data_IF_591002369006
#
_entry.id   IF_591002369006
#
_cell.length_a   1.000
_cell.length_b   1.000
_cell.length_c   1.000
_cell.angle_alpha   90.00
_cell.angle_beta   90.00
_cell.angle_gamma   90.00
#
_symmetry.space_group_name_H-M   'P 1'
#
loop_
_entity.id
_entity.type
_entity.pdbx_description
1 polymer ?
#
# COMPACT_ATOMS: atom_id res chain seq x y z
N UNK A 1 -9.90 -16.54 10.11
CA UNK A 1 -9.97 -15.22 9.09
C UNK A 1 -8.95 -15.60 8.10
N UNK A 2 -8.86 -16.25 7.00
CA UNK A 2 -8.42 -16.81 5.58
C UNK A 2 -8.68 -16.03 4.68
N UNK A 3 -7.38 -15.09 4.38
CA UNK A 3 -6.54 -14.66 3.39
C UNK A 3 -5.75 -15.54 2.80
N UNK A 4 -6.11 -16.84 1.68
CA UNK A 4 -5.67 -17.65 0.96
C UNK A 4 -4.97 -18.89 1.84
N UNK A 5 -5.01 -19.82 0.33
CA UNK A 5 -5.09 -21.64 1.06
C UNK A 5 -3.61 -21.82 1.66
N UNK A 6 -3.93 -23.86 1.24
CA UNK A 6 -3.09 -24.52 2.34
C UNK A 6 -1.64 -24.36 2.05
N UNK A 7 -0.64 -24.28 2.73
CA UNK A 7 0.68 -24.94 2.29
C UNK A 7 1.01 -26.32 2.40
N UNK A 8 1.58 -27.14 2.00
CA UNK A 8 1.50 -28.61 2.16
C UNK A 8 1.65 -29.25 3.28
N UNK A 9 1.25 -28.37 4.35
CA UNK A 9 0.65 -28.86 5.75
C UNK A 9 -0.14 -28.76 5.83
N UNK A 10 -0.93 -27.83 5.14
CA UNK A 10 -2.96 -27.45 5.36
C UNK A 10 -2.48 -25.92 6.52
N UNK A 11 -1.84 -25.86 6.36
CA UNK A 11 -2.12 -24.42 7.75
C UNK A 11 -1.30 -23.19 7.37
N UNK A 12 -1.75 -21.83 6.71
CA UNK A 12 -1.52 -21.37 6.51
C UNK A 12 -1.64 -19.88 7.86
N UNK A 13 -0.65 -18.59 8.36
CA UNK A 13 -0.79 -17.84 8.92
C UNK A 13 -1.67 -16.74 8.38
N UNK A 14 -2.86 -16.51 8.92
CA UNK A 14 -4.29 -15.89 9.21
C UNK A 14 -4.00 -14.74 9.40
N UNK A 15 -3.71 -13.44 9.18
CA UNK A 15 -3.95 -12.22 9.00
C UNK A 15 -5.51 -11.45 8.69
N UNK A 16 -5.88 -10.88 9.65
CA UNK A 16 -7.13 -10.87 9.97
C UNK A 16 -7.56 -9.73 8.92
N UNK A 17 -8.83 -9.96 8.39
CA UNK A 17 -9.42 -9.50 7.13
C UNK A 17 -9.49 -7.75 7.52
N UNK A 18 -10.27 -7.02 8.60
CA UNK A 18 -9.98 -6.02 9.46
C UNK A 18 -8.83 -5.62 8.95
N UNK A 19 -7.75 -6.09 9.70
CA UNK A 19 -6.57 -5.27 9.77
C UNK A 19 -6.00 -5.45 8.27
N UNK A 20 -6.30 -6.21 7.27
CA UNK A 20 -5.35 -5.80 5.93
C UNK A 20 -6.28 -4.68 4.66
N UNK A 21 -7.78 -4.84 5.37
CA UNK A 21 -8.65 -3.57 4.97
C UNK A 21 -8.25 -1.95 5.56
N UNK A 22 -7.92 -2.22 7.23
CA UNK A 22 -7.44 -1.11 7.17
C UNK A 22 -6.53 -0.38 7.26
N UNK A 23 -5.19 -1.51 6.49
CA UNK A 23 -3.72 -1.58 6.26
C UNK A 23 -3.62 -1.01 4.63
N UNK A 24 -4.52 -1.05 4.03
CA UNK A 24 -4.94 -0.93 2.36
C UNK A 24 -5.66 0.67 2.65
N UNK A 25 -6.94 0.72 3.01
CA UNK A 25 -7.21 1.94 3.13
C UNK A 25 -6.33 3.16 3.86
N UNK A 26 -5.53 2.93 4.77
CA UNK A 26 -4.31 3.66 5.61
C UNK A 26 -2.73 3.93 4.08
N UNK A 27 -2.96 3.10 3.64
CA UNK A 27 -1.83 3.85 2.86
C UNK A 27 -2.86 4.19 1.60
N UNK A 28 -3.64 3.87 0.59
CA UNK A 28 -4.36 4.46 -0.14
C UNK A 28 -4.61 5.88 0.25
N UNK A 29 -5.47 6.46 1.23
CA UNK A 29 -5.75 7.30 1.98
C UNK A 29 -5.15 8.46 2.25
N UNK A 30 -4.28 7.53 3.45
CA UNK A 30 -3.11 7.93 4.42
C UNK A 30 -1.92 8.99 3.46
N UNK A 31 -1.41 8.51 2.53
CA UNK A 31 -0.26 8.72 1.47
C UNK A 31 -0.82 9.66 0.79
N UNK A 32 -1.52 10.29 0.17
CA UNK A 32 -2.30 11.53 -0.51
C UNK A 32 -2.59 12.68 0.15
N UNK A 33 -3.04 11.71 1.25
CA UNK A 33 -3.56 13.03 2.98
C UNK A 33 -2.68 13.42 3.55
N UNK A 34 -1.46 12.80 3.80
CA UNK A 34 -0.05 13.25 4.16
C UNK A 34 0.56 14.25 3.46
N UNK A 35 0.54 13.91 2.07
CA UNK A 35 1.25 15.10 0.92
C UNK A 35 0.67 16.38 1.01
N UNK A 36 -0.77 15.85 0.66
CA UNK A 36 -1.72 17.51 0.50
C UNK A 36 -1.18 17.94 2.56
N UNK A 37 -1.20 17.30 3.30
CA UNK A 37 -0.95 18.34 4.55
C UNK A 37 0.32 19.11 4.28
N UNK A 38 1.69 18.21 3.83
CA UNK A 38 2.96 18.68 3.91
C UNK A 38 3.34 19.51 2.85
N UNK A 39 2.25 19.55 1.60
CA UNK A 39 2.50 20.60 0.52
C UNK A 39 1.74 22.00 1.24
N UNK A 40 0.61 21.77 1.79
CA UNK A 40 -0.23 22.91 1.87
C UNK A 40 0.50 23.28 3.38
N UNK A 41 1.85 22.84 4.02
CA UNK A 41 2.41 23.56 5.47
C UNK A 41 2.61 24.71 5.14
N UNK A 42 3.22 25.06 4.27
CA UNK A 42 3.53 26.74 4.20
C UNK A 42 2.33 27.76 4.68
N UNK A 43 1.49 27.29 3.80
CA UNK A 43 0.12 28.34 4.28
C UNK A 43 -0.18 28.08 5.52
N UNK A 44 0.67 27.57 6.74
CA UNK A 44 0.20 27.88 8.34
C UNK A 44 0.55 28.79 8.45
N UNK A 45 2.03 29.36 7.64
CA UNK A 45 2.13 30.31 8.23
C UNK A 45 3.62 29.77 8.71
N UNK A 46 4.53 30.89 9.07
CA UNK A 46 6.09 30.74 9.02
C UNK A 46 6.27 30.17 10.95
N UNK A 47 7.34 29.29 11.20
CA UNK A 47 7.76 29.34 12.20
C UNK A 47 6.98 28.26 12.94
N UNK A 48 6.50 27.94 14.42
CA UNK A 48 6.15 26.94 14.69
C UNK A 48 5.16 26.04 14.54
N UNK A 49 3.83 26.61 13.99
CA UNK A 49 2.81 26.20 13.86
C UNK A 49 3.19 25.26 12.24
N UNK A 50 3.42 25.97 10.88
CA UNK A 50 4.52 25.53 10.33
C UNK A 50 4.67 24.06 9.94
N UNK A 51 5.43 23.84 11.50
CA UNK A 51 6.49 23.25 11.74
C UNK A 51 6.10 21.67 11.73
N UNK A 52 5.17 21.85 13.35
CA UNK A 52 3.69 21.02 13.26
C UNK A 52 3.07 20.76 12.40
N UNK A 53 2.67 21.01 11.19
CA UNK A 53 1.56 20.86 10.02
C UNK A 53 2.60 19.69 9.39
N UNK A 54 3.57 20.51 8.84
CA UNK A 54 4.86 19.30 8.54
C UNK A 54 5.15 18.24 9.61
N UNK A 55 5.32 18.45 10.37
CA UNK A 55 5.38 17.04 11.52
C UNK A 55 3.98 16.39 11.06
N UNK A 56 2.99 16.96 10.75
CA UNK A 56 1.45 15.72 10.94
C UNK A 56 1.60 15.19 9.52
N UNK A 57 2.11 15.72 8.52
CA UNK A 57 1.68 15.51 6.90
C UNK A 57 2.55 14.08 6.92
N UNK A 58 3.80 14.25 7.08
CA UNK A 58 5.66 13.38 7.63
C UNK A 58 4.24 12.29 7.89
N UNK A 59 4.65 12.40 9.50
CA UNK A 59 3.46 11.43 10.30
C UNK A 59 2.58 10.47 9.65
N UNK A 60 1.72 11.20 9.08
CA UNK A 60 0.65 10.10 8.00
C UNK A 60 1.22 9.19 7.09
N UNK A 61 2.37 10.26 6.30
CA UNK A 61 3.10 9.31 4.89
C UNK A 61 4.26 8.39 5.56
N UNK A 62 4.13 8.58 7.11
CA UNK A 62 5.40 7.43 7.32
C UNK A 62 4.22 6.18 7.76
N UNK A 63 3.07 6.63 8.56
CA UNK A 63 1.87 5.86 8.98
C UNK A 63 1.86 5.17 7.72
N UNK A 64 1.16 5.63 6.45
CA UNK A 64 1.11 5.10 4.90
C UNK A 64 2.04 3.99 4.43
N UNK A 65 3.49 4.58 4.68
CA UNK A 65 4.43 3.44 4.33
C UNK A 65 4.96 2.14 5.24
N UNK A 66 4.23 2.45 6.34
CA UNK A 66 4.84 1.49 7.29
C UNK A 66 3.60 0.65 6.82
N UNK A 67 2.07 1.18 6.61
CA UNK A 67 1.30 -0.18 6.30
C UNK A 67 1.64 -0.84 5.05
N UNK A 68 1.80 -0.41 4.36
CA UNK A 68 2.51 -0.84 2.83
C UNK A 68 3.93 -1.68 3.31
N UNK A 69 4.82 -1.72 4.03
CA UNK A 69 5.63 -2.75 4.43
C UNK A 69 4.96 -3.78 5.39
N UNK A 70 3.65 -3.74 6.01
CA UNK A 70 2.76 -4.72 6.89
C UNK A 70 2.02 -5.36 5.77
N UNK A 71 2.08 -5.04 4.63
CA UNK A 71 1.40 -5.63 3.39
C UNK A 71 2.35 -6.25 2.18
N UNK A 72 3.75 -5.47 2.31
CA UNK A 72 4.42 -6.32 0.67
C UNK A 72 5.11 -7.65 1.37
N UNK A 73 5.31 -8.02 2.58
CA UNK A 73 5.72 -9.55 2.69
C UNK A 73 4.83 -10.28 2.03
N UNK A 74 3.59 -10.26 2.17
CA UNK A 74 2.35 -11.15 1.87
C UNK A 74 2.53 -11.37 0.45
N UNK A 75 2.73 -10.50 -0.77
CA UNK A 75 3.03 -10.69 -1.98
C UNK A 75 4.73 -10.95 -2.67
N UNK A 76 5.80 -10.54 -2.10
CA UNK A 76 6.87 -10.95 -2.57
C UNK A 76 7.42 -12.37 -2.02
N UNK A 77 6.92 -13.15 -0.63
CA UNK A 77 7.01 -14.43 -0.71
C UNK A 77 6.54 -15.58 -1.24
N UNK A 78 4.71 -14.82 -1.64
CA UNK A 78 3.92 -15.84 -2.22
C UNK A 78 4.55 -15.79 -3.81
N UNK A 79 4.36 -14.88 -4.83
CA UNK A 79 5.12 -14.86 -5.89
C UNK A 79 5.76 -15.76 -6.56
N UNK A 80 7.03 -15.64 -5.38
CA UNK A 80 8.69 -16.45 -6.15
C UNK A 80 8.25 -18.17 -5.18
N UNK A 81 7.52 -17.87 -3.83
CA UNK A 81 7.51 -19.35 -3.46
C UNK A 81 6.77 -20.29 -3.77
N UNK A 82 5.29 -19.82 -5.24
CA UNK A 82 3.99 -20.58 -5.59
C UNK A 82 4.68 -21.49 -7.07
N UNK A 83 5.03 -22.99 -6.90
CA UNK A 83 5.14 -23.48 -8.30
C UNK A 83 4.00 -23.67 -9.34
N UNK A 84 4.04 -22.97 -10.35
CA UNK A 84 3.20 -23.13 -10.92
C UNK A 84 1.82 -24.03 -11.47
N UNK A 85 2.46 -24.93 -10.86
CA UNK A 85 1.79 -26.16 -11.40
C UNK A 85 0.67 -26.44 -10.20
N UNK A 86 1.23 -25.95 -8.76
CA UNK A 86 0.46 -26.04 -7.74
C UNK A 86 -1.09 -25.43 -7.20
N UNK A 87 -1.17 -24.20 -8.11
CA UNK A 87 -1.98 -22.81 -7.67
C UNK A 87 -3.38 -23.86 -8.19
N UNK A 88 -3.89 -23.54 -6.87
CA UNK A 88 -5.72 -23.63 -7.15
C UNK A 88 -6.71 -22.86 -8.30
N UNK A 89 -7.39 -23.38 -9.13
CA UNK A 89 -7.92 -22.75 -10.35
C UNK A 89 -8.74 -21.81 -9.87
N UNK A 90 -8.89 -22.01 -8.99
CA UNK A 90 -10.30 -20.19 -7.80
C UNK A 90 -8.90 -19.37 -7.53
N UNK A 91 -7.83 -19.70 -6.80
CA UNK A 91 -6.99 -18.39 -6.74
C UNK A 91 -6.43 -17.98 -7.86
N UNK A 92 -5.99 -18.55 -9.20
CA UNK A 92 -5.60 -18.21 -10.27
C UNK A 92 -6.74 -16.84 -10.82
N UNK A 93 -8.08 -17.21 -10.67
CA UNK A 93 -8.88 -16.29 -11.10
C UNK A 93 -9.49 -15.04 -10.37
N UNK A 94 -9.21 -15.37 -8.86
CA UNK A 94 -9.25 -13.82 -7.80
C UNK A 94 -8.24 -13.32 -8.03
N UNK A 95 -6.75 -14.17 -8.61
CA UNK A 95 -5.69 -13.08 -8.91
C UNK A 95 -5.94 -12.12 -9.92
N UNK A 96 -6.47 -13.09 -11.10
CA UNK A 96 -6.58 -12.43 -12.48
C UNK A 96 -7.47 -11.38 -12.82
N UNK A 97 -8.91 -11.61 -11.67
CA UNK A 97 -9.26 -10.77 -11.36
C UNK A 97 -9.50 -9.40 -11.05
N UNK A 98 -8.34 -9.13 -9.99
CA UNK A 98 -7.99 -8.27 -9.09
C UNK A 98 -6.94 -7.22 -9.91
N UNK A 99 -5.78 -8.13 -10.42
CA UNK A 99 -5.63 -7.24 -11.68
C UNK A 99 -5.89 -6.61 -12.85
N UNK A 100 -6.95 -7.55 -13.29
CA UNK A 100 -7.53 -6.55 -14.36
C UNK A 100 -8.46 -5.80 -13.72
N UNK A 101 -9.16 -5.69 -12.33
CA UNK A 101 -10.03 -4.64 -11.84
C UNK A 101 -8.04 -3.27 -11.37
N UNK A 102 -7.76 -3.50 -10.70
CA UNK A 102 -6.35 -2.48 -10.44
C UNK A 102 -5.70 -1.96 -11.66
N UNK A 103 -5.72 -2.38 -12.74
CA UNK A 103 -5.39 -2.39 -14.01
C UNK A 103 -6.27 -1.50 -14.38
N UNK A 104 -7.35 -1.52 -14.60
CA UNK A 104 -8.67 -0.38 -14.82
C UNK A 104 -8.64 0.74 -14.10
N UNK A 105 -8.51 0.45 -12.87
CA UNK A 105 -8.60 1.47 -11.50
C UNK A 105 -7.66 2.85 -12.11
N UNK A 106 -6.42 2.26 -12.02
CA UNK A 106 -5.27 2.74 -12.29
C UNK A 106 -5.37 3.75 -13.74
N UNK A 107 -5.30 2.85 -14.81
CA UNK A 107 -5.90 3.59 -16.34
C UNK A 107 -6.24 4.90 -15.91
N UNK A 108 -7.75 4.43 -15.13
CA UNK A 108 -8.65 5.55 -15.31
C UNK A 108 -8.45 6.75 -14.42
N UNK A 109 -7.67 6.20 -13.19
CA UNK A 109 -6.74 7.23 -12.86
C UNK A 109 -5.95 8.71 -13.16
N UNK A 110 -5.11 7.72 -13.99
CA UNK A 110 -3.56 8.20 -15.06
C UNK A 110 -4.50 8.95 -16.19
N UNK A 111 -5.86 8.58 -16.83
CA UNK A 111 -6.36 9.36 -17.63
C UNK A 111 -7.05 10.74 -16.84
N UNK A 112 -7.79 9.65 -15.74
CA UNK A 112 -8.56 11.85 -15.04
C UNK A 112 -7.03 12.37 -15.11
N UNK A 113 -5.97 11.91 -14.33
CA UNK A 113 -5.41 13.11 -14.22
C UNK A 113 -4.31 13.58 -15.23
N UNK A 114 -4.32 12.76 -16.57
CA UNK A 114 -3.49 13.83 -17.28
C UNK A 114 -4.48 14.89 -18.01
N UNK A 115 -6.38 14.42 -17.73
CA UNK A 115 -6.99 15.38 -18.44
C UNK A 115 -6.69 16.79 -16.76
N UNK A 116 -7.00 16.16 -15.30
CA UNK A 116 -6.75 17.56 -14.57
C UNK A 116 -5.43 18.59 -14.97
N UNK A 117 -4.28 17.85 -16.04
CA UNK A 117 -3.13 18.63 -15.93
C UNK A 117 -3.42 19.53 -16.99
N UNK A 118 -3.94 18.63 -18.30
CA UNK A 118 -4.23 19.35 -19.35
C UNK A 118 -5.58 20.70 -19.01
N UNK A 119 -6.32 20.50 -18.35
CA UNK A 119 -7.20 21.61 -18.03
C UNK A 119 -6.42 22.64 -16.86
N UNK A 120 -5.88 22.37 -16.02
CA UNK A 120 -4.96 23.29 -15.41
C UNK A 120 -3.57 23.84 -15.73
N UNK A 121 -3.08 23.61 -17.40
CA UNK A 121 -1.78 24.16 -17.66
C UNK A 121 -2.60 24.91 -18.81
N UNK A 122 -3.67 24.79 -18.90
CA UNK A 122 -4.64 25.61 -20.05
C UNK A 122 -5.42 26.57 -19.35
N UNK A 123 -5.23 28.32 -20.24
CA UNK A 123 -5.07 29.78 -19.96
C UNK A 123 -6.52 29.78 -19.36
N UNK A 124 -7.20 29.00 -18.65
CA UNK A 124 -8.39 28.91 -18.81
C UNK A 124 -8.61 29.95 -16.98
N UNK A 125 -9.79 30.85 -17.32
CA UNK A 125 -10.15 31.21 -15.67
C UNK A 125 -9.99 30.59 -14.80
N UNK A 126 -9.67 29.11 -14.35
CA UNK A 126 -9.75 28.19 -13.18
C UNK A 126 -9.07 28.60 -13.03
N UNK A 127 -8.25 29.17 -11.85
CA UNK A 127 -7.10 28.89 -10.95
C UNK A 127 -6.93 27.70 -10.15
N UNK A 128 -6.49 26.42 -10.92
CA UNK A 128 -6.36 25.06 -10.62
C UNK A 128 -4.77 25.02 -10.18
N UNK A 129 -4.19 24.24 -9.12
CA UNK A 129 -3.42 24.01 -8.83
C UNK A 129 -2.76 23.13 -9.68
N UNK A 130 -1.29 23.11 -9.98
CA UNK A 130 -0.65 22.39 -11.17
C UNK A 130 0.69 22.22 -10.19
N UNK A 131 1.59 21.04 -10.32
CA UNK A 131 2.84 20.55 -9.87
C UNK A 131 3.82 21.13 -10.55
N UNK A 132 4.51 22.49 -9.84
CA UNK A 132 5.59 23.14 -10.75
C UNK A 132 7.10 22.56 -9.34
N UNK A 133 6.99 22.03 -8.71
CA UNK A 133 8.31 21.53 -7.97
C UNK A 133 8.86 20.30 -8.03
N UNK A 134 10.38 20.05 -8.04
CA UNK A 134 10.38 18.60 -7.53
C UNK A 134 9.31 18.27 -6.29
N UNK A 135 9.27 18.68 -5.23
CA UNK A 135 8.66 17.75 -4.24
C UNK A 135 7.34 17.79 -4.65
N UNK A 136 6.48 18.36 -5.24
CA UNK A 136 5.29 18.21 -5.91
C UNK A 136 5.37 16.75 -6.28
N UNK A 137 6.30 16.71 -7.84
CA UNK A 137 6.77 15.49 -8.21
C UNK A 137 6.82 14.34 -7.74
N UNK A 138 7.81 14.01 -6.80
CA UNK A 138 8.45 13.36 -6.02
C UNK A 138 7.06 12.96 -5.29
N UNK A 139 6.24 13.59 -4.70
CA UNK A 139 4.82 13.12 -3.83
C UNK A 139 3.87 12.47 -4.75
N UNK A 140 3.60 12.91 -5.86
CA UNK A 140 2.93 12.04 -7.12
C UNK A 140 3.56 10.93 -7.50
N UNK A 141 4.96 10.82 -7.74
CA UNK A 141 5.15 9.81 -8.03
C UNK A 141 5.58 8.51 -7.38
N UNK A 142 5.66 8.82 -5.57
CA UNK A 142 5.65 7.56 -4.64
C UNK A 142 3.96 7.49 -4.20
N UNK A 143 3.29 8.22 -4.51
CA UNK A 143 1.38 7.42 -4.71
C UNK A 143 1.33 6.80 -5.58
N UNK A 144 1.45 7.11 -6.64
CA UNK A 144 1.36 6.41 -7.99
C UNK A 144 1.61 4.59 -7.88
N UNK A 145 3.48 5.06 -7.10
CA UNK A 145 3.94 3.16 -6.69
C UNK A 145 2.42 2.96 -6.01
N UNK A 146 3.01 3.90 -4.78
CA UNK A 146 1.96 2.51 -3.82
C UNK A 146 0.68 2.12 -4.13
N UNK A 147 -0.02 2.79 -4.82
CA UNK A 147 -1.42 2.52 -5.61
C UNK A 147 -0.76 1.23 -6.66
N UNK A 148 -0.14 1.33 -7.42
CA UNK A 148 0.04 0.08 -8.10
C UNK A 148 0.03 -1.00 -7.12
N UNK A 149 1.09 -1.27 -6.10
CA UNK A 149 1.36 -2.01 -5.39
C UNK A 149 -0.04 -2.79 -4.68
N UNK A 150 -0.68 -1.48 -4.21
CA UNK A 150 -1.88 -2.17 -2.99
C UNK A 150 -3.25 -2.38 -3.53
N UNK A 151 -3.54 -2.00 -4.72
CA UNK A 151 -4.59 -2.10 -5.55
C UNK A 151 -5.47 -3.65 -5.51
N UNK A 152 -4.27 -4.31 -5.88
CA UNK A 152 -4.85 -5.22 -6.15
C UNK A 152 -5.11 -5.96 -4.66
N UNK A 153 -4.56 -5.53 -3.78
CA UNK A 153 -4.44 -6.11 -2.48
C UNK A 153 -6.10 -5.87 -1.94
N UNK A 154 -6.22 -4.32 -1.98
CA UNK A 154 -7.27 -3.96 -1.85
C UNK A 154 -8.61 -4.07 -2.37
N UNK A 155 -8.43 -4.62 -3.69
CA UNK A 155 -9.79 -5.28 -4.14
C UNK A 155 -9.85 -6.53 -3.53
N UNK A 156 -8.63 -7.44 -3.55
CA UNK A 156 -9.35 -8.59 -2.78
C UNK A 156 -9.90 -8.50 -0.87
N UNK A 157 -8.89 -7.31 -0.49
CA UNK A 157 -9.49 -7.32 1.00
C UNK A 157 -11.21 -6.79 0.77
N UNK A 158 -11.48 -6.22 0.24
CA UNK A 158 -12.51 -5.75 0.11
C UNK A 158 -13.84 -6.27 -0.92
N UNK A 159 -13.31 -7.64 -1.69
CA UNK A 159 -14.63 -7.86 -2.20
C UNK A 159 -14.59 -9.79 -1.71
N UNK A 160 -13.96 -10.21 -1.22
CA UNK A 160 -13.86 -11.55 -0.86
C UNK A 160 -15.03 -11.61 0.19
N UNK A 161 -15.87 -12.65 0.36
CA UNK A 161 -17.02 -13.12 1.06
C UNK A 161 -16.00 -13.68 2.65
N UNK A 162 -16.94 -13.21 3.53
CA UNK A 162 -16.63 -14.15 5.42
C UNK A 162 -17.01 -14.94 5.38
N UNK A 163 -16.29 -16.13 4.93
CA UNK A 163 -16.28 -17.26 5.26
C UNK A 163 -16.27 -17.98 6.68
N UNK A 164 -16.43 -17.09 7.45
CA UNK A 164 -15.97 -17.43 8.49
C UNK A 164 -17.10 -18.53 9.44
N UNK A 165 -18.18 -18.59 8.89
CA UNK A 165 -19.34 -19.56 9.90
C UNK A 165 -19.52 -20.67 9.52
N UNK A 166 -19.06 -21.46 7.77
CA UNK A 166 -19.03 -22.61 7.82
C UNK A 166 -18.37 -23.58 8.48
N UNK A 167 -16.72 -23.15 8.68
CA UNK A 167 -15.53 -23.83 8.87
C UNK A 167 -15.20 -24.09 10.60
N UNK A 168 -15.90 -22.80 11.24
CA UNK A 168 -16.21 -22.41 12.90
C UNK A 168 -15.88 -24.27 13.47
N UNK A 169 -17.09 -25.19 13.11
CA UNK A 169 -16.92 -26.11 13.71
C UNK A 169 -16.10 -27.07 13.65
N UNK A 170 -15.30 -27.22 12.42
CA UNK A 170 -13.67 -27.76 12.48
C UNK A 170 -13.02 -27.53 12.61
N UNK A 171 -12.66 -26.50 13.22
CA UNK A 171 -11.99 -25.48 13.56
C UNK A 171 -11.24 -25.33 15.28
N UNK A 172 -12.05 -26.43 15.85
CA UNK A 172 -11.88 -26.48 17.30
C UNK A 172 -11.16 -27.51 17.61
N UNK A 173 -11.22 -28.89 16.60
CA UNK A 173 -10.04 -30.35 16.71
C UNK A 173 -8.47 -29.59 16.21
N UNK A 174 -8.59 -28.09 15.79
CA UNK A 174 -6.92 -28.30 14.57
C UNK A 174 -5.87 -27.50 15.69
N UNK A 175 -4.62 -28.05 15.72
CA UNK A 175 -3.89 -27.43 16.96
C UNK A 175 -3.77 -25.88 15.78
N UNK A 176 -2.90 -25.29 16.52
CA UNK A 176 -2.51 -23.87 15.80
C UNK A 176 -1.74 -23.96 14.99
N UNK A 177 -2.13 -23.68 13.42
CA UNK A 177 -1.13 -23.09 12.61
C UNK A 177 0.40 -22.31 13.49
N UNK A 178 1.64 -23.25 13.36
CA UNK A 178 2.56 -21.96 13.79
C UNK A 178 2.89 -20.65 12.95
N UNK A 179 3.03 -19.58 13.67
CA UNK A 179 2.83 -18.10 13.27
C UNK A 179 4.11 -18.55 12.32
N UNK A 180 4.83 -18.19 11.08
CA UNK A 180 6.16 -18.12 10.43
C UNK A 180 6.56 -17.02 11.61
N UNK A 181 7.89 -17.14 12.09
CA UNK A 181 8.77 -16.12 13.19
C UNK A 181 8.65 -15.27 12.18
N UNK A 182 8.61 -13.78 12.67
CA UNK A 182 8.70 -12.34 12.43
C UNK A 182 10.37 -12.74 12.26
N UNK A 183 10.50 -12.31 10.70
CA UNK A 183 11.71 -12.66 10.22
C UNK A 183 12.96 -11.79 10.25
N UNK A 184 12.97 -11.62 11.00
CA UNK A 184 13.65 -10.19 11.84
C UNK A 184 14.87 -9.38 10.63
N UNK A 185 15.57 -10.45 9.95
CA UNK A 185 16.45 -10.34 8.97
C UNK A 185 15.66 -8.92 7.84
N UNK A 186 14.61 -9.39 7.84
CA UNK A 186 14.22 -8.62 6.52
C UNK A 186 13.58 -7.38 7.08
N UNK A 187 12.93 -6.99 8.37
CA UNK A 187 13.12 -5.63 9.27
C UNK A 187 14.76 -5.45 8.74
N UNK A 188 15.53 -5.49 9.37
CA UNK A 188 17.23 -5.73 9.39
C UNK A 188 17.61 -4.86 7.91
N UNK A 189 17.40 -5.67 6.75
CA UNK A 189 17.40 -4.70 5.32
C UNK A 189 16.53 -3.95 5.34
N UNK A 190 15.33 -3.71 5.74
CA UNK A 190 14.97 -2.05 5.51
C UNK A 190 15.38 -1.09 6.32
N UNK A 191 15.83 -1.35 6.98
CA UNK A 191 16.42 -0.62 8.53
C UNK A 191 17.95 -0.29 7.55
N UNK A 192 18.44 -1.32 6.81
CA UNK A 192 19.94 -0.82 6.32
C UNK A 192 19.93 0.11 4.79
N UNK A 193 18.87 -0.54 4.41
CA UNK A 193 18.49 0.16 3.13
C UNK A 193 18.24 1.64 3.37
N UNK A 194 17.08 2.14 4.26
CA UNK A 194 17.33 3.58 4.82
C UNK A 194 18.21 4.14 4.85
N UNK A 195 19.21 3.42 5.94
CA UNK A 195 20.78 3.90 6.63
C UNK A 195 21.36 4.62 5.16
N UNK A 196 21.67 2.85 4.69
CA UNK A 196 22.52 3.64 3.45
C UNK A 196 21.97 4.97 2.55
N UNK A 197 20.62 4.66 2.38
CA UNK A 197 20.24 6.11 1.39
C UNK A 197 20.42 7.18 2.14
N UNK A 198 20.36 7.37 3.31
CA UNK A 198 20.43 8.55 4.32
C UNK A 198 21.61 9.04 3.88
N UNK A 199 22.40 7.91 4.21
CA UNK A 199 24.14 8.45 4.15
C UNK A 199 25.01 8.89 2.56
N UNK A 200 23.94 8.08 1.58
CA UNK A 200 24.22 8.75 0.53
C UNK A 200 23.96 9.78 0.12
N UNK A 201 22.44 10.40 0.26
CA UNK A 201 22.15 11.49 0.25
C UNK A 201 22.81 12.58 1.03
N UNK A 202 23.31 12.28 2.18
CA UNK A 202 24.15 13.27 3.02
C UNK A 202 25.49 13.59 2.02
N UNK A 203 25.83 12.72 1.76
CA UNK A 203 27.40 12.82 0.96
C UNK A 203 27.23 13.32 -0.38
N UNK A 204 26.02 13.51 -1.10
CA UNK A 204 26.05 13.80 -2.45
C UNK A 204 25.73 15.50 -2.31
N UNK A 205 24.94 15.94 -1.26
CA UNK A 205 24.52 17.35 -0.98
C UNK A 205 25.44 17.58 0.06
#
# INVERSE_FOLDING_TARGET
MSFYMRTANGKTPRRSRNAMRLATSLTLFGYPLGGLVMLNAPLAGDGSPGFVVSMAGLGVIAMAVFAFFYIAPSYMQRIIGEQVCELDDLERDLRQKAYAFAYHVLTGLVAAFIFYLAVANDDTRLTLWAPSTYSHWNTIFWGVLLYCFTLPTAYLAWTMPDIAHEFADEELDSEPARKPGIRWWLWGLIIAGGLAGFILARVIT
#
